data_IF_074153308344
#
_entry.id   IF_074153308344
#
_cell.length_a   1.000
_cell.length_b   1.000
_cell.length_c   1.000
_cell.angle_alpha   90.00
_cell.angle_beta   90.00
_cell.angle_gamma   90.00
#
_symmetry.space_group_name_H-M   'P 1'
#
loop_
_entity.id
_entity.type
_entity.pdbx_description
1 polymer ?
#
# COMPACT_ATOMS: atom_id res chain seq x y z
N UNK A 1 9.52 18.37 -13.03
CA UNK A 1 9.28 17.24 -12.13
C UNK A 1 8.26 16.24 -12.65
N UNK A 2 8.30 14.72 -12.15
CA UNK A 2 7.31 14.19 -12.99
C UNK A 2 5.94 13.61 -12.13
N UNK A 3 5.11 14.04 -12.49
CA UNK A 3 3.34 13.74 -12.19
C UNK A 3 3.51 12.46 -12.26
N UNK A 4 2.81 11.63 -11.11
CA UNK A 4 2.77 10.30 -11.30
C UNK A 4 1.68 10.41 -9.87
N UNK A 5 0.59 9.26 -10.00
CA UNK A 5 -0.17 8.95 -8.95
C UNK A 5 -1.40 10.22 -8.88
N UNK A 6 -1.84 10.14 -10.25
CA UNK A 6 -2.86 12.22 -9.95
C UNK A 6 -4.58 11.15 -9.39
N UNK A 7 -4.55 9.96 -9.60
CA UNK A 7 -5.56 9.73 -8.98
C UNK A 7 -5.99 9.22 -7.78
N UNK A 8 -4.64 9.50 -7.25
CA UNK A 8 -4.68 9.19 -5.58
C UNK A 8 -5.34 10.19 -5.09
N UNK A 9 -5.95 11.53 -5.57
CA UNK A 9 -6.22 12.82 -5.00
C UNK A 9 -5.10 13.54 -3.96
N UNK A 10 -3.83 13.35 -4.51
CA UNK A 10 -3.18 14.15 -3.81
C UNK A 10 -3.14 15.77 -3.93
N UNK A 11 -3.19 16.39 -4.88
CA UNK A 11 -3.74 17.42 -5.50
C UNK A 11 -4.73 18.08 -4.95
N UNK A 12 -5.49 17.46 -4.23
CA UNK A 12 -6.76 17.73 -3.41
C UNK A 12 -6.80 18.71 -2.65
N UNK A 13 -5.22 18.13 -1.85
CA UNK A 13 -4.98 17.87 -0.31
C UNK A 13 -3.72 19.34 -0.10
N UNK A 14 -3.86 19.90 1.14
CA UNK A 14 -2.98 20.78 1.39
C UNK A 14 -1.90 20.73 2.32
N UNK A 15 -1.22 21.13 2.55
CA UNK A 15 0.29 20.40 3.20
C UNK A 15 -0.04 21.59 4.71
N UNK A 16 0.65 20.72 5.96
CA UNK A 16 0.67 21.77 7.16
C UNK A 16 2.23 21.82 7.26
N UNK A 17 3.12 22.79 7.89
CA UNK A 17 3.93 23.16 8.43
C UNK A 17 5.19 22.35 8.82
N UNK A 18 4.40 20.75 8.87
CA UNK A 18 5.45 19.29 8.75
C UNK A 18 5.66 18.63 7.49
N UNK A 19 5.11 19.49 6.76
CA UNK A 19 4.88 18.80 5.01
C UNK A 19 3.86 17.43 5.06
N UNK A 20 2.97 17.33 5.98
CA UNK A 20 1.73 16.01 6.06
C UNK A 20 0.33 16.99 5.49
N UNK A 21 -0.24 15.88 4.76
CA UNK A 21 -1.72 16.05 4.24
C UNK A 21 -2.46 16.30 5.12
N UNK A 22 -3.05 17.59 4.53
CA UNK A 22 -4.35 18.39 5.57
C UNK A 22 -5.61 17.96 4.51
N UNK A 23 -6.66 17.45 5.24
CA UNK A 23 -8.07 17.26 4.53
C UNK A 23 -8.33 18.60 3.99
N UNK A 24 -9.02 18.53 2.93
CA UNK A 24 -9.81 19.50 2.14
C UNK A 24 -11.17 19.26 2.25
N UNK A 25 -12.09 20.02 1.90
CA UNK A 25 -13.74 19.54 1.41
C UNK A 25 -13.65 18.65 -0.04
N UNK A 26 -12.38 19.49 -0.62
CA UNK A 26 -12.93 19.18 -2.61
C UNK A 26 -12.09 17.63 -2.37
N UNK A 27 -11.04 16.78 -1.76
CA UNK A 27 -10.96 15.25 -1.49
C UNK A 27 -11.99 14.76 -0.94
N UNK A 28 -13.01 14.88 -0.22
CA UNK A 28 -14.12 14.54 0.37
C UNK A 28 -14.98 14.49 -0.98
N UNK A 29 -14.99 15.47 -1.84
CA UNK A 29 -16.24 15.45 -2.57
C UNK A 29 -16.08 14.45 -3.78
N UNK A 30 -14.55 14.54 -4.48
CA UNK A 30 -13.95 13.50 -4.85
C UNK A 30 -14.54 11.80 -4.69
N UNK A 31 -14.30 11.85 -3.41
CA UNK A 31 -15.22 10.09 -2.60
C UNK A 31 -16.74 10.13 -3.23
N UNK A 32 -17.12 11.50 -2.77
CA UNK A 32 -18.69 11.15 -3.07
C UNK A 32 -19.49 11.23 -4.67
N UNK A 33 -18.32 11.87 -5.38
CA UNK A 33 -18.30 11.79 -6.82
C UNK A 33 -18.08 10.35 -7.39
N UNK A 34 -17.32 9.10 -6.73
CA UNK A 34 -17.05 7.95 -7.16
C UNK A 34 -18.67 6.88 -7.61
N UNK A 35 -18.82 6.36 -8.75
CA UNK A 35 -19.79 5.92 -9.15
C UNK A 35 -20.39 4.50 -7.65
N UNK A 36 -20.01 4.42 -7.02
CA UNK A 36 -20.35 3.62 -5.53
C UNK A 36 -21.53 4.54 -4.76
N UNK A 37 -21.16 5.58 -4.77
CA UNK A 37 -22.19 6.87 -4.24
C UNK A 37 -22.85 7.46 -4.83
N UNK A 38 -22.40 8.02 -6.09
CA UNK A 38 -23.08 8.58 -6.70
C UNK A 38 -24.73 8.00 -7.07
N UNK A 39 -25.77 9.25 -6.38
CA UNK A 39 -27.06 8.51 -6.59
C UNK A 39 -27.47 7.94 -8.35
N UNK A 40 -28.30 7.11 -8.44
CA UNK A 40 -28.50 6.70 -9.78
C UNK A 40 -29.81 7.28 -10.20
N UNK A 41 -29.92 7.43 -11.28
CA UNK A 41 -31.45 7.84 -12.08
C UNK A 41 -32.49 7.45 -11.16
N UNK A 42 -32.77 6.27 -10.66
CA UNK A 42 -33.94 5.91 -9.70
C UNK A 42 -33.80 6.10 -8.29
N UNK A 43 -32.53 6.83 -7.90
CA UNK A 43 -32.03 6.68 -6.68
C UNK A 43 -33.53 7.70 -6.14
N UNK A 44 -33.76 7.20 -4.76
CA UNK A 44 -34.98 8.06 -4.23
C UNK A 44 -34.64 9.51 -3.69
N UNK A 45 -35.49 9.69 -3.21
CA UNK A 45 -35.57 11.57 -3.28
C UNK A 45 -34.49 11.72 -1.71
N UNK A 46 -34.41 10.87 -1.05
CA UNK A 46 -33.96 11.44 0.19
C UNK A 46 -32.47 10.65 -0.01
N UNK A 47 -31.72 9.59 -1.05
CA UNK A 47 -30.55 10.02 -1.25
C UNK A 47 -30.03 10.95 -2.01
N UNK A 48 -30.86 11.35 -3.23
CA UNK A 48 -30.78 12.86 -3.60
C UNK A 48 -30.47 13.70 -2.98
N UNK A 49 -30.82 13.91 -2.11
CA UNK A 49 -30.82 15.22 -0.88
C UNK A 49 -29.71 15.07 -0.29
N UNK A 50 -29.68 13.15 0.15
CA UNK A 50 -28.21 13.43 0.82
C UNK A 50 -26.97 13.63 0.06
N UNK A 51 -27.14 13.19 -1.09
CA UNK A 51 -25.76 13.48 -2.15
C UNK A 51 -25.65 14.90 -2.08
N UNK A 52 -26.39 15.36 -2.27
CA UNK A 52 -26.15 17.32 -3.09
C UNK A 52 -25.87 17.89 -1.54
N UNK A 53 -26.57 17.48 -0.43
CA UNK A 53 -26.16 18.08 1.22
C UNK A 53 -24.49 17.99 1.12
N UNK A 54 -24.39 16.96 1.17
CA UNK A 54 -22.52 16.55 1.21
C UNK A 54 -21.64 17.04 0.27
N UNK A 55 -22.04 16.77 -1.13
CA UNK A 55 -21.42 17.92 -2.08
C UNK A 55 -21.41 19.58 -1.75
N UNK A 56 -22.44 20.22 -0.71
CA UNK A 56 -22.05 21.49 -0.53
C UNK A 56 -21.43 21.58 0.72
N UNK A 57 -21.72 20.86 1.83
CA UNK A 57 -21.15 20.91 2.96
C UNK A 57 -20.24 19.15 3.06
N UNK A 58 -19.51 18.82 2.94
CA UNK A 58 -18.69 17.80 3.05
C UNK A 58 -18.62 17.04 4.36
N UNK A 59 -18.09 18.35 5.32
CA UNK A 59 -18.00 17.91 6.75
C UNK A 59 -19.75 17.94 7.68
N UNK A 60 -20.53 18.31 6.87
CA UNK A 60 -21.72 17.88 7.69
C UNK A 60 -22.01 16.79 8.69
N UNK A 61 -22.61 17.31 9.73
CA UNK A 61 -22.93 15.59 10.49
C UNK A 61 -23.81 15.06 9.93
N UNK A 62 -24.48 13.80 9.75
CA UNK A 62 -25.65 13.10 9.32
C UNK A 62 -26.05 12.50 10.12
N UNK A 63 -27.49 12.53 10.31
CA UNK A 63 -28.24 12.07 11.53
C UNK A 63 -28.42 10.64 11.05
N UNK A 64 -27.95 9.22 11.92
CA UNK A 64 -28.60 7.50 11.50
C UNK A 64 -30.00 8.30 10.54
N UNK A 65 -30.77 9.04 11.53
CA UNK A 65 -32.33 8.91 10.88
C UNK A 65 -32.08 8.94 9.30
N UNK A 66 -31.34 10.16 8.59
CA UNK A 66 -31.40 10.33 7.06
C UNK A 66 -30.54 9.06 6.66
N UNK A 67 -29.78 8.38 7.17
CA UNK A 67 -29.50 7.47 6.54
C UNK A 67 -30.45 5.99 6.63
N UNK A 68 -31.36 6.03 7.45
CA UNK A 68 -32.56 4.87 7.62
C UNK A 68 -33.75 5.59 6.80
N UNK A 69 -33.70 6.62 5.98
CA UNK A 69 -34.83 7.47 5.11
C UNK A 69 -34.25 6.63 3.47
N UNK A 70 -32.87 6.54 2.95
CA UNK A 70 -32.58 5.82 2.08
C UNK A 70 -33.26 4.62 1.63
N UNK A 71 -33.93 4.09 0.58
CA UNK A 71 -34.70 2.66 0.21
C UNK A 71 -33.99 1.81 0.09
N UNK A 72 -32.94 2.14 -0.71
CA UNK A 72 -31.90 0.94 -1.13
C UNK A 72 -30.92 0.50 -0.13
N UNK A 73 -31.04 -0.60 0.15
CA UNK A 73 -30.09 -1.56 1.48
C UNK A 73 -28.65 -1.26 1.25
N UNK A 74 -27.96 -1.13 -0.17
CA UNK A 74 -26.94 -1.56 -0.70
C UNK A 74 -26.09 0.24 -0.29
N UNK A 75 -27.08 1.46 -1.05
CA UNK A 75 -26.69 2.49 -0.57
C UNK A 75 -26.95 3.15 0.59
N UNK A 76 -27.16 2.39 1.89
CA UNK A 76 -27.33 2.48 3.06
C UNK A 76 -25.81 2.42 3.69
N UNK A 77 -25.59 0.64 3.12
CA UNK A 77 -24.46 0.26 3.79
C UNK A 77 -23.04 1.33 3.00
N UNK A 78 -23.05 1.44 1.95
CA UNK A 78 -21.83 2.11 1.23
C UNK A 78 -21.91 3.45 2.01
N UNK A 79 -23.33 3.90 2.35
CA UNK A 79 -23.00 5.62 3.18
C UNK A 79 -22.77 5.46 4.45
N UNK A 80 -22.99 4.32 5.07
CA UNK A 80 -22.84 4.17 6.01
C UNK A 80 -20.93 4.14 6.59
N UNK A 81 -20.29 3.71 5.43
CA UNK A 81 -18.94 3.20 5.61
C UNK A 81 -18.19 4.60 5.04
N UNK A 82 -18.78 4.85 3.92
CA UNK A 82 -18.32 6.36 3.31
C UNK A 82 -17.98 7.52 4.64
N UNK A 83 -19.31 7.45 5.45
CA UNK A 83 -18.95 8.27 6.53
C UNK A 83 -18.10 7.92 7.62
N UNK A 84 -18.28 6.79 7.99
CA UNK A 84 -17.46 6.51 9.51
C UNK A 84 -15.64 6.53 8.75
N UNK A 85 -15.49 6.63 7.30
CA UNK A 85 -13.97 6.73 7.16
C UNK A 85 -13.97 8.39 7.10
N UNK A 86 -14.73 9.51 6.48
CA UNK A 86 -14.71 10.86 6.64
C UNK A 86 -14.62 11.15 7.87
N UNK A 87 -15.37 10.91 8.63
CA UNK A 87 -15.40 10.90 10.27
C UNK A 87 -13.85 10.94 11.08
N UNK A 88 -13.47 9.71 10.86
CA UNK A 88 -11.84 9.58 11.04
C UNK A 88 -11.18 10.24 10.57
N UNK A 89 -11.08 10.53 8.94
CA UNK A 89 -10.14 11.98 8.70
C UNK A 89 -10.23 13.22 9.25
N UNK A 90 -11.69 13.50 9.76
CA UNK A 90 -12.12 14.78 9.82
C UNK A 90 -11.70 15.04 11.53
N UNK A 91 -11.44 13.60 12.18
CA UNK A 91 -11.03 13.81 13.37
C UNK A 91 -9.54 13.86 13.71
N UNK A 92 -8.62 13.94 12.71
CA UNK A 92 -7.50 14.07 12.82
C UNK A 92 -7.22 15.32 11.88
N UNK A 93 -6.06 15.80 12.62
CA UNK A 93 -5.55 17.24 11.63
C UNK A 93 -4.56 16.50 10.46
N UNK A 94 -4.31 15.73 10.50
CA UNK A 94 -3.45 15.24 8.84
C UNK A 94 -4.24 13.72 8.40
N UNK A 95 -3.80 13.57 7.36
CA UNK A 95 -4.55 12.18 6.82
C UNK A 95 -3.05 11.08 7.42
N UNK A 96 -1.77 11.52 7.84
CA UNK A 96 -0.64 10.91 8.57
C UNK A 96 -1.41 10.16 9.72
N UNK A 97 -1.77 11.47 10.19
CA UNK A 97 -2.31 10.98 11.78
C UNK A 97 -3.67 10.75 11.84
N UNK A 98 -4.66 10.65 10.65
CA UNK A 98 -5.73 9.64 10.90
C UNK A 98 -4.81 8.24 10.52
N UNK A 99 -4.24 8.11 9.54
CA UNK A 99 -3.69 6.45 9.00
C UNK A 99 -2.64 6.07 10.31
N UNK A 100 -1.82 6.82 10.82
CA UNK A 100 -1.31 5.81 12.16
C UNK A 100 -1.83 5.67 13.37
N UNK A 101 -3.43 6.32 13.57
CA UNK A 101 -4.37 6.12 14.10
C UNK A 101 -5.14 4.70 14.03
N UNK A 102 -5.48 4.61 12.77
CA UNK A 102 -5.78 3.30 12.29
C UNK A 102 -4.95 1.90 12.68
N UNK A 103 -3.49 2.38 12.33
CA UNK A 103 -2.55 1.68 13.04
C UNK A 103 -2.48 0.61 13.94
N UNK A 104 -2.70 1.74 14.84
CA UNK A 104 -2.87 1.61 16.58
C UNK A 104 -4.04 0.57 17.18
N UNK A 105 -5.27 0.92 16.21
CA UNK A 105 -5.63 0.34 17.44
C UNK A 105 -7.57 -0.16 15.89
N UNK A 106 -7.55 0.67 15.17
CA UNK A 106 -8.93 0.85 14.14
C UNK A 106 -8.76 -0.10 13.11
N UNK A 107 -7.74 -0.86 12.21
CA UNK A 107 -7.52 -1.18 11.27
C UNK A 107 -8.34 -2.47 10.80
N UNK A 108 -8.93 -3.36 11.58
CA UNK A 108 -10.00 -3.78 11.43
C UNK A 108 -11.25 -3.82 11.08
N UNK A 109 -11.41 -2.60 11.45
CA UNK A 109 -13.17 -1.43 11.22
C UNK A 109 -13.17 -1.05 10.06
N UNK A 110 -11.95 -0.92 9.53
CA UNK A 110 -11.68 0.00 8.23
C UNK A 110 -11.98 -1.23 6.46
N UNK A 111 -12.46 -0.88 5.62
CA UNK A 111 -12.66 -1.54 4.03
C UNK A 111 -10.90 -1.50 3.91
N UNK A 112 -10.09 -2.55 3.60
CA UNK A 112 -8.89 -2.46 3.21
C UNK A 112 -9.00 -1.58 1.89
N UNK A 113 -9.99 -1.24 1.06
CA UNK A 113 -10.09 -0.20 0.27
C UNK A 113 -9.59 1.49 0.64
N UNK A 114 -10.13 1.84 1.87
CA UNK A 114 -9.37 3.04 2.32
C UNK A 114 -7.90 2.92 2.95
N UNK A 115 -7.58 2.20 2.99
CA UNK A 115 -6.74 2.08 3.88
C UNK A 115 -5.26 2.45 2.60
N UNK A 116 -6.00 1.10 1.49
CA UNK A 116 -4.87 1.28 0.45
C UNK A 116 -5.05 2.51 0.08
N UNK A 117 -5.56 3.02 -0.21
CA UNK A 117 -6.06 4.82 -0.95
C UNK A 117 -5.50 5.89 -0.02
N UNK A 118 -5.44 5.63 1.45
CA UNK A 118 -4.64 6.97 2.21
C UNK A 118 -3.31 6.67 2.29
N UNK A 119 -2.99 4.81 1.73
CA UNK A 119 -1.59 4.47 1.79
C UNK A 119 -0.71 5.03 0.46
N UNK A 120 -2.01 5.41 -0.15
CA UNK A 120 -1.36 5.90 -1.72
C UNK A 120 -0.79 7.13 -1.98
N UNK A 121 -1.58 8.00 -1.40
CA UNK A 121 -1.89 9.38 -1.59
C UNK A 121 -0.78 9.62 -0.39
N UNK A 122 -0.77 9.31 0.83
CA UNK A 122 0.53 9.67 1.77
C UNK A 122 1.93 9.09 1.13
N UNK A 123 1.94 7.99 0.39
CA UNK A 123 3.05 7.60 -0.47
C UNK A 123 3.33 8.64 -1.34
N UNK A 124 2.89 8.81 -2.00
CA UNK A 124 2.64 10.37 -2.92
C UNK A 124 3.37 11.23 -2.83
N UNK A 125 2.48 11.49 -1.39
CA UNK A 125 3.22 12.80 -0.69
C UNK A 125 4.85 12.73 -0.13
N UNK A 126 5.21 11.53 0.29
CA UNK A 126 6.25 11.11 0.63
C UNK A 126 7.45 11.22 -0.60
N UNK A 127 6.80 10.80 -1.84
CA UNK A 127 8.05 10.69 -2.81
C UNK A 127 7.63 11.07 -3.75
N UNK A 128 7.41 12.96 -2.97
CA UNK A 128 7.12 14.12 -3.62
C UNK A 128 8.42 14.41 -4.26
N UNK A 129 8.89 15.05 -5.53
CA UNK A 129 10.02 15.02 -6.07
C UNK A 129 10.78 14.06 -6.47
N UNK A 130 10.69 12.61 -5.90
CA UNK A 130 11.23 11.34 -6.53
C UNK A 130 10.73 11.48 -8.09
N UNK A 131 11.82 11.40 -9.16
CA UNK A 131 11.76 11.14 -10.32
C UNK A 131 12.60 9.72 -10.91
N UNK A 132 13.16 8.62 -9.94
CA UNK A 132 13.45 7.38 -10.05
C UNK A 132 12.12 6.41 -10.14
N UNK A 133 11.82 5.82 -11.35
CA UNK A 133 11.18 5.22 -11.58
C UNK A 133 11.10 3.88 -11.10
N UNK A 134 12.11 3.47 -10.69
CA UNK A 134 12.13 1.87 -9.85
C UNK A 134 11.85 2.10 -8.63
N UNK A 135 11.88 3.39 -8.09
CA UNK A 135 11.31 3.95 -6.64
C UNK A 135 9.76 3.98 -6.63
N UNK A 136 9.68 4.62 -7.28
CA UNK A 136 8.34 4.85 -7.46
C UNK A 136 7.41 3.64 -8.24
N UNK A 137 7.74 2.36 -9.19
CA UNK A 137 7.48 1.73 -9.10
C UNK A 137 7.30 0.44 -8.63
N UNK A 138 8.29 0.30 -7.65
CA UNK A 138 8.56 -0.44 -6.42
C UNK A 138 7.70 0.31 -5.21
N UNK A 139 7.25 0.94 -4.93
CA UNK A 139 6.75 1.95 -4.01
C UNK A 139 5.22 1.37 -4.34
N UNK A 140 4.88 1.02 -5.63
CA UNK A 140 3.27 0.65 -5.81
C UNK A 140 3.25 -0.72 -4.60
N UNK A 141 3.97 -1.47 -4.38
CA UNK A 141 3.64 -2.73 -3.33
C UNK A 141 2.68 -2.14 -2.52
N UNK A 142 2.96 -0.92 -1.65
CA UNK A 142 2.37 -0.46 -0.77
C UNK A 142 1.05 -0.76 -0.38
N UNK A 143 0.16 -0.41 -1.49
CA UNK A 143 -0.86 0.09 -1.87
C UNK A 143 -1.84 -1.03 -3.08
N UNK A 144 -0.86 -1.71 -3.51
CA UNK A 144 -1.41 -2.33 -5.01
C UNK A 144 -1.18 -3.75 -4.89
N UNK A 145 -2.11 -4.75 -4.23
CA UNK A 145 -1.55 -6.34 -4.88
C UNK A 145 -0.86 -6.71 -6.02
N UNK A 146 0.24 -7.42 -5.86
CA UNK A 146 1.10 -8.19 -7.58
C UNK A 146 1.13 -9.39 -7.41
N UNK A 147 0.72 -9.82 -8.99
CA UNK A 147 1.20 -11.30 -9.16
C UNK A 147 2.80 -11.55 -9.38
N UNK A 148 3.05 -12.94 -8.40
CA UNK A 148 4.69 -13.35 -9.24
C UNK A 148 4.22 -14.17 -10.15
N UNK A 149 5.50 -14.16 -10.90
CA UNK A 149 6.02 -14.76 -12.04
C UNK A 149 7.54 -15.38 -12.08
N UNK A 150 7.96 -16.54 -12.72
CA UNK A 150 9.14 -16.44 -12.93
C UNK A 150 9.21 -16.68 -14.17
N UNK A 151 10.09 -15.79 -14.91
CA UNK A 151 10.41 -15.97 -16.27
C UNK A 151 11.74 -15.83 -16.69
N UNK A 152 12.44 -16.79 -17.19
CA UNK A 152 14.13 -16.66 -17.43
C UNK A 152 14.91 -17.03 -16.11
N UNK A 153 14.50 -17.39 -15.22
CA UNK A 153 14.77 -17.35 -13.67
C UNK A 153 14.52 -16.43 -13.09
N UNK A 154 14.17 -15.04 -13.84
CA UNK A 154 13.72 -13.61 -13.02
C UNK A 154 12.54 -13.70 -12.53
N UNK A 155 12.17 -13.58 -11.43
CA UNK A 155 10.61 -12.96 -10.34
C UNK A 155 10.33 -11.95 -11.16
N UNK A 156 9.35 -12.36 -11.63
CA UNK A 156 8.70 -10.59 -12.19
C UNK A 156 7.15 -10.35 -11.24
N UNK A 157 6.81 -9.08 -10.58
CA UNK A 157 5.91 -8.87 -10.22
C UNK A 157 5.42 -7.87 -10.94
N UNK A 158 4.10 -8.82 -11.28
CA UNK A 158 3.07 -7.62 -12.41
C UNK A 158 1.71 -7.15 -11.22
N UNK A 159 1.29 -5.85 -11.70
CA UNK A 159 -0.20 -5.71 -10.88
C UNK A 159 -1.27 -6.53 -11.09
N UNK A 160 -1.87 -7.38 -9.81
CA UNK A 160 -2.75 -8.39 -9.66
C UNK A 160 -4.00 -7.65 -10.68
N UNK A 161 -4.16 -6.78 -10.39
CA UNK A 161 -5.98 -6.25 -11.01
C UNK A 161 -5.66 -6.26 -12.71
N UNK A 162 -4.24 -5.26 -13.02
CA UNK A 162 -3.92 -5.44 -14.60
C UNK A 162 -4.31 -7.12 -15.15
N UNK A 163 -3.64 -8.11 -14.48
CA UNK A 163 -3.48 -9.20 -15.31
C UNK A 163 -4.83 -9.99 -14.79
N UNK A 164 -5.35 -9.50 -13.85
CA UNK A 164 -6.89 -10.08 -13.77
C UNK A 164 -7.54 -9.71 -15.21
N UNK A 165 -7.91 -8.42 -15.43
CA UNK A 165 -8.38 -7.87 -16.60
C UNK A 165 -8.31 -8.37 -17.79
N UNK A 166 -6.66 -8.12 -17.87
CA UNK A 166 -6.41 -9.07 -19.39
C UNK A 166 -6.57 -10.36 -19.60
N UNK A 167 -6.37 -10.96 -18.15
CA UNK A 167 -7.28 -12.83 -18.21
C UNK A 167 -7.98 -12.68 -18.65
N UNK A 168 -9.64 -11.75 -17.56
CA UNK A 168 -10.55 -11.73 -18.46
C UNK A 168 -10.83 -11.28 -20.30
N UNK A 169 -10.36 -10.69 -20.45
CA UNK A 169 -10.57 -10.26 -22.17
C UNK A 169 -9.57 -11.49 -22.79
N UNK A 170 -8.65 -12.18 -22.31
CA UNK A 170 -8.60 -13.16 -23.00
C UNK A 170 -9.55 -14.94 -22.56
N UNK A 171 -10.46 -14.82 -21.57
CA UNK A 171 -11.57 -15.73 -21.35
C UNK A 171 -12.39 -15.35 -22.35
N UNK A 172 -12.40 -14.29 -22.93
CA UNK A 172 -13.17 -13.89 -24.28
C UNK A 172 -13.39 -14.16 -25.84
N UNK A 173 -11.41 -14.43 -25.53
CA UNK A 173 -11.15 -15.48 -27.22
C UNK A 173 -11.16 -16.71 -27.38
N UNK A 174 -11.84 -17.29 -28.82
CA UNK A 174 -12.31 -18.50 -28.80
C UNK A 174 -11.23 -19.62 -28.44
N UNK A 175 -11.84 -20.50 -27.70
CA UNK A 175 -10.63 -21.63 -27.42
C UNK A 175 -9.74 -22.18 -27.77
N UNK A 176 -9.07 -22.23 -29.29
CA UNK A 176 -7.87 -22.09 -30.21
C UNK A 176 -6.99 -21.16 -29.74
N UNK A 177 -7.38 -19.83 -29.43
CA UNK A 177 -7.08 -19.52 -29.10
C UNK A 177 -6.22 -18.92 -27.98
N UNK A 178 -6.97 -19.30 -27.03
CA UNK A 178 -6.75 -19.81 -25.16
C UNK A 178 -5.45 -20.68 -25.35
N UNK A 179 -5.77 -21.57 -26.41
CA UNK A 179 -4.54 -22.96 -26.07
C UNK A 179 -3.28 -22.34 -26.72
N UNK A 180 -2.81 -21.32 -26.73
CA UNK A 180 -1.77 -20.84 -27.13
C UNK A 180 -1.62 -19.61 -26.90
N UNK A 181 -2.11 -18.93 -25.46
CA UNK A 181 -2.01 -17.62 -25.37
C UNK A 181 -1.27 -17.89 -24.32
N UNK A 182 -0.04 -17.18 -24.36
CA UNK A 182 1.26 -16.58 -23.08
C UNK A 182 0.48 -16.60 -21.92
N UNK A 183 1.31 -16.44 -20.82
CA UNK A 183 0.90 -16.21 -19.19
C UNK A 183 0.78 -14.46 -19.47
N UNK A 184 -0.05 -13.75 -19.26
CA UNK A 184 -0.30 -12.18 -19.39
C UNK A 184 0.31 -11.53 -18.92
N UNK A 185 1.29 -11.98 -18.03
CA UNK A 185 2.56 -11.39 -17.14
C UNK A 185 3.84 -11.10 -18.20
N UNK A 186 3.63 -11.85 -19.19
CA UNK A 186 4.93 -11.97 -20.22
C UNK A 186 4.40 -11.11 -21.24
N UNK A 187 3.00 -10.13 -21.58
CA UNK A 187 2.86 -9.26 -22.42
C UNK A 187 3.12 -8.11 -22.10
N UNK A 188 3.20 -7.89 -20.80
CA UNK A 188 3.43 -6.46 -20.04
C UNK A 188 4.94 -6.25 -20.34
N UNK A 189 5.32 -5.21 -20.08
CA UNK A 189 6.30 -4.48 -20.23
C UNK A 189 7.66 -4.34 -18.76
N UNK A 190 8.80 -5.10 -19.31
CA UNK A 190 9.61 -4.96 -17.77
C UNK A 190 10.21 -3.88 -17.61
N UNK A 191 9.96 -3.22 -16.13
CA UNK A 191 10.61 -1.90 -16.16
C UNK A 191 12.35 -1.83 -15.78
N UNK A 192 12.68 -1.40 -16.76
CA UNK A 192 14.18 -1.31 -16.78
C UNK A 192 14.82 0.46 -17.10
N UNK A 193 16.08 0.53 -17.45
CA UNK A 193 16.87 1.40 -17.84
C UNK A 193 16.34 2.49 -18.48
N UNK A 194 15.92 1.70 -19.81
CA UNK A 194 15.70 2.12 -20.89
C UNK A 194 14.30 2.64 -21.21
N UNK A 195 13.60 2.34 -20.63
CA UNK A 195 12.39 2.54 -20.46
C UNK A 195 11.45 3.24 -19.25
N UNK A 196 12.69 3.10 -18.02
CA UNK A 196 11.83 4.25 -16.90
C UNK A 196 11.76 5.60 -17.26
N UNK A 197 12.09 6.39 -18.00
CA UNK A 197 11.63 7.81 -18.39
C UNK A 197 9.93 7.32 -18.91
N UNK A 198 9.59 6.44 -19.39
CA UNK A 198 8.47 5.96 -19.50
C UNK A 198 7.35 5.83 -18.46
N UNK A 199 7.76 5.84 -17.16
CA UNK A 199 7.00 5.33 -16.26
C UNK A 199 5.66 6.48 -15.78
N UNK A 200 6.25 8.17 -15.54
CA UNK A 200 4.99 8.98 -15.62
C UNK A 200 4.09 9.04 -15.89
N UNK A 201 4.01 8.83 -17.55
CA UNK A 201 2.98 8.78 -18.22
C UNK A 201 2.00 7.21 -17.50
N UNK A 202 2.80 6.38 -17.48
CA UNK A 202 2.24 5.08 -17.47
C UNK A 202 1.76 4.89 -15.86
N UNK A 203 2.01 6.21 -14.93
CA UNK A 203 1.80 5.67 -13.47
C UNK A 203 0.26 5.11 -13.11
N UNK A 204 -0.37 5.74 -14.15
CA UNK A 204 -1.85 5.23 -13.72
C UNK A 204 -2.57 4.03 -14.32
N UNK A 205 -1.55 3.72 -15.56
CA UNK A 205 -2.18 2.56 -16.12
C UNK A 205 -1.56 0.96 -15.42
N UNK A 206 -0.13 1.19 -14.23
CA UNK A 206 0.24 0.23 -13.51
C UNK A 206 0.53 -0.99 -14.59
N UNK A 207 0.89 -0.42 -15.23
CA UNK A 207 1.16 -2.01 -16.58
C UNK A 207 2.51 -2.42 -16.04
N UNK A 208 3.48 -1.37 -15.92
CA UNK A 208 4.88 -1.99 -15.94
C UNK A 208 4.96 -3.33 -14.67
N UNK A 209 5.85 -3.93 -15.23
CA UNK A 209 6.17 -5.06 -14.42
C UNK A 209 7.48 -4.84 -13.67
N UNK A 210 7.27 -5.46 -12.67
CA UNK A 210 8.80 -5.23 -11.53
C UNK A 210 9.79 -6.52 -11.62
N UNK A 211 10.62 -5.96 -12.24
CA UNK A 211 11.66 -7.21 -11.74
C UNK A 211 12.38 -7.85 -10.74
N UNK A 212 12.26 -8.32 -9.62
CA UNK A 212 12.23 -8.43 -8.54
C UNK A 212 13.52 -9.49 -7.93
N UNK A 213 14.03 -10.40 -8.55
CA UNK A 213 14.71 -11.28 -8.49
C UNK A 213 15.72 -10.86 -9.31
N UNK A 214 17.13 -10.89 -8.83
CA UNK A 214 18.41 -10.04 -9.88
C UNK A 214 18.36 -8.95 -10.04
N UNK A 215 16.79 -7.99 -9.93
CA UNK A 215 16.76 -6.96 -10.03
C UNK A 215 17.31 -6.35 -8.88
N UNK A 216 18.74 -5.69 -8.99
CA UNK A 216 19.53 -4.79 -7.77
C UNK A 216 18.60 -3.01 -7.64
N UNK A 217 18.49 -2.95 -8.95
CA UNK A 217 17.49 -1.42 -9.14
C UNK A 217 16.31 -1.68 -8.16
N UNK A 218 15.09 -2.56 -8.62
CA UNK A 218 13.89 -2.64 -7.81
C UNK A 218 13.86 -3.15 -6.52
N UNK A 219 14.72 -3.49 -6.00
CA UNK A 219 14.98 -4.20 -4.46
C UNK A 219 15.46 -3.06 -3.52
N UNK A 220 16.60 -1.99 -4.72
CA UNK A 220 16.63 -0.86 -4.05
C UNK A 220 15.90 0.12 -3.92
N UNK A 221 14.76 0.56 -4.73
CA UNK A 221 13.79 0.99 -5.16
C UNK A 221 12.89 0.74 -3.98
N UNK A 222 12.58 -0.18 -3.82
CA UNK A 222 11.89 -0.58 -2.92
C UNK A 222 12.22 -0.09 -1.39
N UNK A 223 13.60 -0.57 -1.00
CA UNK A 223 14.15 -0.17 0.35
C UNK A 223 14.55 1.49 0.14
N UNK A 224 14.42 1.95 -0.49
CA UNK A 224 14.08 3.62 -0.54
C UNK A 224 13.40 3.85 -0.20
N UNK A 225 11.63 3.05 -1.03
CA UNK A 225 10.74 3.55 -0.59
C UNK A 225 10.56 3.57 1.21
N UNK A 226 10.88 2.25 1.66
CA UNK A 226 10.94 1.50 3.02
C UNK A 226 11.37 3.19 3.91
N UNK A 227 12.49 3.63 3.42
CA UNK A 227 13.26 4.36 4.43
C UNK A 227 12.59 5.40 4.79
N UNK A 228 11.89 6.41 3.24
CA UNK A 228 11.46 7.85 3.20
C UNK A 228 9.72 7.20 4.09
N UNK A 229 8.93 6.55 3.99
CA UNK A 229 8.02 6.12 4.47
C UNK A 229 8.14 6.32 6.15
N UNK A 230 9.43 5.73 6.63
CA UNK A 230 9.35 5.21 7.57
C UNK A 230 9.99 6.58 8.78
N UNK A 231 10.84 7.28 7.48
CA UNK A 231 10.92 8.86 7.85
C UNK A 231 10.07 9.74 7.92
N UNK A 232 9.52 9.86 7.23
CA UNK A 232 7.97 10.60 6.88
C UNK A 232 6.64 10.64 8.50
N UNK A 233 6.22 8.53 8.46
CA UNK A 233 5.74 8.79 9.43
C UNK A 233 5.84 8.87 11.01
N UNK A 234 7.35 8.22 11.46
CA UNK A 234 7.52 8.04 12.40
C UNK A 234 8.67 8.78 12.95
N UNK A 235 9.17 9.79 12.11
CA UNK A 235 10.64 10.88 12.35
C UNK A 235 11.75 9.89 12.38
N UNK A 236 11.70 8.95 12.00
CA UNK A 236 13.02 7.84 12.36
C UNK A 236 13.79 7.73 11.01
N UNK A 237 15.05 8.23 11.01
CA UNK A 237 15.80 7.78 10.11
C UNK A 237 16.78 6.56 10.03
N UNK A 238 16.33 5.71 8.76
CA UNK A 238 16.94 4.14 8.87
C UNK A 238 17.30 3.96 7.48
N UNK A 239 18.65 3.28 7.43
CA UNK A 239 18.95 2.39 6.07
C UNK A 239 18.22 1.33 6.17
N UNK A 240 17.88 0.52 4.76
CA UNK A 240 17.39 -0.09 4.79
C UNK A 240 18.26 -1.10 3.29
N UNK A 241 18.81 -2.06 3.72
CA UNK A 241 19.81 -2.75 1.93
C UNK A 241 19.19 -4.31 1.39
N UNK A 242 18.80 -4.33 0.35
CA UNK A 242 18.55 -5.75 0.26
C UNK A 242 19.56 -6.74 0.41
N UNK A 243 19.07 -8.30 1.16
CA UNK A 243 19.83 -8.79 1.46
C UNK A 243 19.85 -10.04 0.61
N UNK A 244 20.44 -10.94 0.61
CA UNK A 244 20.24 -12.25 0.18
C UNK A 244 20.24 -13.60 1.19
N UNK A 245 20.84 -13.25 2.16
CA UNK A 245 20.72 -14.12 3.24
C UNK A 245 20.68 -13.49 4.72
N UNK A 246 20.27 -13.96 5.47
CA UNK A 246 20.30 -13.70 7.00
C UNK A 246 21.55 -14.29 7.98
N UNK A 247 22.53 -13.71 8.70
CA UNK A 247 23.21 -14.26 9.31
C UNK A 247 22.76 -14.62 10.52
N UNK A 248 22.60 -15.68 11.03
CA UNK A 248 21.68 -16.18 12.65
C UNK A 248 22.20 -15.35 13.50
N UNK A 249 23.44 -15.43 14.37
CA UNK A 249 23.93 -14.04 14.90
C UNK A 249 23.53 -12.54 14.97
N UNK A 250 23.03 -12.32 13.96
CA UNK A 250 22.06 -11.01 14.06
C UNK A 250 21.11 -11.07 13.55
N UNK A 251 20.40 -11.91 14.21
CA UNK A 251 18.73 -12.29 13.75
C UNK A 251 18.50 -12.11 15.28
N UNK A 252 18.15 -10.70 15.56
CA UNK A 252 17.51 -10.14 16.82
C UNK A 252 16.48 -9.55 16.62
N UNK A 253 15.38 -9.01 15.87
CA UNK A 253 14.52 -8.62 15.11
C UNK A 253 13.93 -9.20 13.70
N UNK A 254 12.28 -8.96 13.55
CA UNK A 254 11.98 -8.86 12.06
C UNK A 254 10.53 -8.95 11.94
N UNK A 255 10.35 -7.92 10.90
CA UNK A 255 8.75 -7.67 10.56
C UNK A 255 8.70 -7.83 9.04
N UNK A 256 7.67 -8.65 9.31
CA UNK A 256 7.07 -9.27 8.14
C UNK A 256 6.50 -8.67 7.16
N UNK A 257 6.38 -7.88 6.18
CA UNK A 257 6.10 -7.04 5.23
C UNK A 257 4.72 -7.62 4.70
N UNK A 258 4.58 -8.84 4.92
CA UNK A 258 3.17 -9.44 4.84
C UNK A 258 2.40 -10.77 5.36
N UNK A 259 1.26 -11.38 5.52
CA UNK A 259 0.60 -12.14 6.50
C UNK A 259 1.71 -13.22 6.19
N UNK A 260 2.14 -13.78 5.11
CA UNK A 260 3.16 -14.87 4.85
C UNK A 260 4.08 -14.55 5.28
N UNK A 261 4.87 -13.41 5.18
CA UNK A 261 6.54 -13.20 5.80
C UNK A 261 5.94 -13.47 7.30
N UNK A 262 4.84 -12.86 7.67
CA UNK A 262 4.89 -12.64 9.30
C UNK A 262 4.86 -14.20 10.29
N UNK A 263 4.03 -15.12 9.61
CA UNK A 263 3.63 -16.31 9.64
C UNK A 263 4.90 -16.71 9.35
N UNK A 264 5.87 -16.97 8.19
CA UNK A 264 7.69 -17.69 8.41
C UNK A 264 7.90 -16.94 9.48
N UNK A 265 8.05 -16.06 9.39
CA UNK A 265 9.12 -14.95 10.03
C UNK A 265 8.28 -15.65 11.70
N UNK A 266 7.55 -15.70 11.97
CA UNK A 266 7.32 -16.07 13.52
C UNK A 266 7.60 -17.74 13.87
N UNK A 267 7.60 -18.25 12.55
CA UNK A 267 7.71 -19.96 12.88
C UNK A 267 9.80 -19.83 13.18
N UNK A 268 10.47 -19.15 12.63
CA UNK A 268 11.77 -19.22 12.34
C UNK A 268 12.26 -18.82 13.86
N UNK A 269 11.42 -17.43 14.18
CA UNK A 269 11.91 -16.81 15.48
C UNK A 269 11.33 -18.08 16.35
N UNK A 270 10.47 -18.69 16.36
CA UNK A 270 9.82 -20.10 17.68
C UNK A 270 11.07 -20.99 17.50
N UNK A 271 12.04 -21.24 16.55
CA UNK A 271 12.52 -22.39 16.31
C UNK A 271 11.66 -23.43 15.62
N UNK A 272 10.74 -22.82 15.04
CA UNK A 272 9.70 -24.18 14.76
C UNK A 272 10.22 -24.76 12.90
N UNK A 273 10.00 -26.00 12.42
CA UNK A 273 10.11 -26.27 11.49
C UNK A 273 9.31 -25.44 10.35
N UNK A 274 9.75 -25.53 9.51
CA UNK A 274 8.71 -24.53 8.38
C UNK A 274 8.07 -25.62 7.31
N UNK A 275 6.84 -25.20 6.84
CA UNK A 275 6.65 -26.10 5.74
C UNK A 275 7.27 -26.13 4.81
N UNK A 276 6.93 -27.44 3.80
CA UNK A 276 7.10 -27.73 2.56
C UNK A 276 7.27 -26.30 1.39
N UNK A 277 8.09 -25.62 0.96
CA UNK A 277 8.24 -24.77 0.20
C UNK A 277 7.79 -23.34 1.01
N UNK A 278 8.17 -22.95 2.02
CA UNK A 278 8.01 -21.76 2.51
C UNK A 278 9.15 -20.93 2.78
N UNK A 279 10.13 -21.28 2.90
CA UNK A 279 11.60 -20.83 2.50
C UNK A 279 11.68 -20.24 1.29
N UNK A 280 11.01 -20.69 -0.18
CA UNK A 280 11.32 -20.82 -1.24
C UNK A 280 10.43 -19.71 -1.54
N UNK A 281 9.29 -19.27 -0.80
CA UNK A 281 8.38 -18.39 -0.72
C UNK A 281 8.96 -16.75 -0.68
N UNK A 282 10.16 -16.93 0.22
CA UNK A 282 10.50 -15.23 0.79
C UNK A 282 11.22 -15.25 -0.58
N UNK A 283 10.13 -13.75 -0.97
CA UNK A 283 11.29 -13.53 -2.24
C UNK A 283 11.78 -12.12 -2.32
N UNK A 284 11.97 -11.27 -1.30
CA UNK A 284 11.92 -10.29 -0.02
C UNK A 284 13.40 -10.57 0.97
N UNK A 285 14.46 -10.36 1.29
CA UNK A 285 14.71 -10.30 2.27
C UNK A 285 15.94 -8.68 2.59
N UNK A 286 15.39 -7.85 3.73
CA UNK A 286 16.64 -6.73 3.71
C UNK A 286 16.80 -6.41 4.85
N UNK A 287 17.93 -5.75 5.37
CA UNK A 287 18.55 -5.59 6.82
C UNK A 287 17.91 -3.87 6.77
N UNK A 288 16.96 -3.57 7.29
CA UNK A 288 16.56 -2.30 8.12
C UNK A 288 18.09 -1.57 9.03
N UNK A 289 18.24 -0.61 9.15
CA UNK A 289 19.37 -0.44 10.19
C UNK A 289 18.88 1.15 10.75
N UNK A 290 18.71 1.74 12.07
CA UNK A 290 18.17 2.80 12.59
C UNK A 290 19.59 3.70 12.04
N UNK A 291 19.33 4.76 11.46
CA UNK A 291 20.66 5.66 11.38
C UNK A 291 21.25 6.29 13.29
N UNK A 292 20.35 5.68 14.05
CA UNK A 292 20.61 6.50 15.29
C UNK A 292 20.40 4.89 15.97
N UNK A 293 20.89 4.57 16.68
CA UNK A 293 20.32 3.15 17.14
C UNK A 293 19.87 2.67 18.96
N UNK A 294 19.87 4.29 19.01
CA UNK A 294 19.24 4.97 20.47
C UNK A 294 17.91 5.37 19.88
N UNK A 295 17.19 5.10 18.83
CA UNK A 295 16.08 5.02 18.51
C UNK A 295 15.32 3.72 18.62
N UNK A 296 16.05 2.63 19.04
CA UNK A 296 15.75 1.63 18.71
C UNK A 296 15.55 0.80 20.60
N UNK A 297 14.91 -0.21 20.94
CA UNK A 297 15.08 -0.44 21.90
C UNK A 297 16.34 -1.08 22.30
N UNK A 298 16.78 -1.19 23.43
CA UNK A 298 18.38 -1.38 23.73
C UNK A 298 18.57 -2.93 23.85
N UNK A 299 17.54 -3.58 23.61
CA UNK A 299 18.57 -5.37 23.22
C UNK A 299 18.58 -5.21 21.78
N UNK A 300 17.93 -4.21 20.72
CA UNK A 300 18.27 -4.30 19.45
C UNK A 300 19.91 -4.08 18.80
N UNK A 301 20.00 -2.55 19.80
CA UNK A 301 20.68 -1.29 19.27
C UNK A 301 21.22 -1.52 18.01
N UNK A 302 22.38 -1.81 17.77
CA UNK A 302 22.78 -1.62 16.57
C UNK A 302 22.68 -2.92 15.32
N UNK A 303 21.95 -3.69 16.14
CA UNK A 303 21.68 -4.92 15.02
C UNK A 303 21.11 -4.93 14.31
N UNK A 304 20.80 -5.31 12.91
CA UNK A 304 19.66 -5.33 12.12
C UNK A 304 17.73 -5.62 12.76
N UNK A 305 17.18 -5.02 12.03
CA UNK A 305 16.12 -5.58 11.76
C UNK A 305 15.65 -6.13 10.52
N UNK A 306 15.29 -7.58 10.73
CA UNK A 306 14.73 -8.68 9.38
C UNK A 306 13.71 -7.86 9.02
N UNK A 307 13.32 -7.39 7.84
CA UNK A 307 12.73 -7.27 6.56
C UNK A 307 12.07 -8.22 5.58
N UNK A 308 11.03 -9.10 5.98
CA UNK A 308 10.63 -10.51 5.15
C UNK A 308 9.59 -10.08 4.24
N UNK A 309 9.45 -10.30 2.47
CA UNK A 309 8.78 -10.20 2.06
C UNK A 309 8.43 -11.39 1.16
N UNK A 310 7.12 -11.85 1.25
CA UNK A 310 6.70 -13.08 0.49
C UNK A 310 5.75 -13.27 -0.09
N UNK A 311 5.33 -14.21 -0.57
CA UNK A 311 4.53 -14.51 -1.89
C UNK A 311 3.35 -15.78 -1.26
N UNK A 312 2.07 -15.38 -1.86
CA UNK A 312 1.06 -16.61 -0.99
C UNK A 312 1.57 -17.60 -1.78
N UNK A 313 0.69 -19.02 -1.53
CA UNK A 313 0.68 -19.96 -2.39
C UNK A 313 0.24 -20.15 -3.85
N UNK A 314 -0.69 -19.18 -3.87
CA UNK A 314 -1.13 -19.02 -5.04
C UNK A 314 -0.57 -17.61 -6.09
N UNK A 315 1.30 -17.79 -5.70
CA UNK A 315 2.20 -16.53 -6.21
C UNK A 315 1.07 -15.15 -6.22
N UNK A 316 0.50 -14.88 -5.05
CA UNK A 316 0.53 -12.96 -4.83
C UNK A 316 1.06 -12.52 -3.97
N UNK A 317 1.62 -11.11 -4.01
CA UNK A 317 1.93 -10.28 -3.14
C UNK A 317 1.66 -9.59 -2.52
N UNK A 318 1.07 -9.61 -1.29
CA UNK A 318 0.12 -8.18 -0.67
C UNK A 318 1.44 -7.54 0.35
N UNK A 319 1.63 -6.50 0.23
CA UNK A 319 2.08 -5.81 1.22
C UNK A 319 1.48 -5.13 2.03
N UNK A 320 2.16 -4.99 3.53
CA UNK A 320 1.22 -4.39 4.62
C UNK A 320 1.93 -3.84 5.45
N UNK A 321 2.42 -2.35 4.38
CA UNK A 321 3.33 -1.26 5.34
C UNK A 321 2.83 -0.59 6.30
N UNK A 322 2.12 -0.64 7.27
CA UNK A 322 1.35 -1.07 8.48
C UNK A 322 2.44 -1.70 9.32
N UNK A 323 3.13 -2.69 9.11
CA UNK A 323 3.64 -3.64 9.86
C UNK A 323 5.19 -2.46 10.17
N UNK A 324 5.65 -1.51 9.56
CA UNK A 324 6.77 -1.05 9.16
C UNK A 324 6.23 -0.50 10.81
N UNK A 325 4.84 0.35 10.90
CA UNK A 325 5.12 1.49 12.13
C UNK A 325 4.54 0.52 13.68
N UNK A 326 3.91 -0.50 13.28
CA UNK A 326 3.01 -1.75 14.19
C UNK A 326 4.46 -2.69 14.77
N UNK A 327 6.01 -2.50 13.86
CA UNK A 327 6.30 -4.26 13.82
C UNK A 327 7.86 -3.79 14.46
N UNK A 328 7.98 -2.03 14.02
CA UNK A 328 9.41 -1.70 14.39
C UNK A 328 9.79 -1.37 15.82
N UNK A 329 11.23 -2.20 16.53
CA UNK A 329 11.14 -2.00 17.81
C UNK A 329 11.76 -1.14 18.41
N UNK A 330 10.79 0.09 17.99
CA UNK A 330 11.05 1.59 18.46
C UNK A 330 11.00 2.16 20.11
N UNK A 331 12.20 2.92 20.85
CA UNK A 331 11.67 3.17 22.23
C UNK A 331 10.37 3.89 21.88
N UNK A 332 9.81 3.64 23.16
CA UNK A 332 8.51 4.82 24.07
C UNK A 332 9.02 5.92 24.19
N UNK A 333 8.12 7.06 23.95
CA UNK A 333 8.61 8.20 24.56
C UNK A 333 8.67 8.43 25.77
N UNK A 334 8.37 7.34 26.63
CA UNK A 334 8.33 7.43 28.45
C UNK A 334 9.65 6.79 28.77
N UNK A 335 10.78 6.17 27.61
CA UNK A 335 12.31 5.61 28.56
C UNK A 335 12.90 6.27 27.77
N UNK A 336 12.75 7.52 26.99
CA UNK A 336 13.93 8.84 26.62
C UNK A 336 13.72 10.17 27.80
N UNK A 337 13.24 10.06 28.96
CA UNK A 337 13.03 11.30 29.80
C UNK A 337 14.10 10.73 30.63
#
# INVERSE_FOLDING_TARGET
MMEFWVSSGHQLLDRDEDGRLVLTDDYLKAHFARPELMPPPEACPAEQRLHAALMADPRRTVEPAEIAALEDADARENWQVMLAFRDRLTAAPTLEGAYLGLVRGHMHETPPLFVNQLTQVILRNVLDGCDDAHVLRAAELFFRPQRASVEAGALLLADAEIVELQEDRGRSAPPLLQMFAEPVVTELDVLTDENAASYGHRSESFDLVLSFSGGVASRRGLARAIELWVAHLLGVAVTVTPEARADEEDWAWFVGLDADATRIGNALWRGQELDDGDAERIIGLFALRFTHPEEALPAIGARPVWLLLAMTRTGEVRMKPQNLIAGLPLRTREETS
#
